data_IF_922875083808
#
_entry.id   IF_922875083808
#
_cell.length_a   1.000
_cell.length_b   1.000
_cell.length_c   1.000
_cell.angle_alpha   90.00
_cell.angle_beta   90.00
_cell.angle_gamma   90.00
#
_symmetry.space_group_name_H-M   'P 1'
#
loop_
_entity.id
_entity.type
_entity.pdbx_description
1 polymer ?
#
# COMPACT_ATOMS: atom_id res chain seq x y z
N UNK A 1 5.46 23.24 -31.54
CA UNK A 1 6.73 21.22 -31.88
C UNK A 1 7.07 20.58 -30.94
N UNK A 2 7.55 21.35 -29.89
CA UNK A 2 8.38 20.39 -28.53
C UNK A 2 7.28 19.84 -27.81
N UNK A 3 6.16 20.85 -27.42
CA UNK A 3 5.11 19.96 -26.82
C UNK A 3 4.54 18.51 -27.23
N UNK A 4 4.32 18.31 -28.85
CA UNK A 4 4.07 17.71 -29.45
C UNK A 4 4.57 16.49 -29.35
N UNK A 5 6.28 17.04 -29.18
CA UNK A 5 6.93 15.65 -29.01
C UNK A 5 7.06 15.12 -27.38
N UNK A 6 6.97 15.86 -26.43
CA UNK A 6 6.58 16.06 -25.30
C UNK A 6 5.90 14.82 -24.59
N UNK A 7 4.10 15.21 -25.63
CA UNK A 7 3.24 14.31 -25.09
C UNK A 7 3.66 13.05 -26.17
N UNK A 8 3.84 12.76 -27.19
CA UNK A 8 4.79 11.62 -27.41
C UNK A 8 5.32 10.78 -26.81
N UNK A 9 6.59 11.16 -26.46
CA UNK A 9 7.42 10.63 -25.69
C UNK A 9 6.91 9.90 -24.24
N UNK A 10 5.86 10.94 -23.59
CA UNK A 10 5.04 10.48 -22.22
C UNK A 10 4.37 9.16 -22.49
N UNK A 11 3.57 9.39 -24.16
CA UNK A 11 2.94 8.16 -24.34
C UNK A 11 3.54 6.79 -25.14
N UNK A 12 4.29 6.75 -24.83
CA UNK A 12 5.81 6.08 -25.47
C UNK A 12 6.35 5.59 -24.52
N UNK A 13 6.71 6.04 -23.49
CA UNK A 13 6.71 5.73 -21.82
C UNK A 13 5.74 5.10 -21.27
N UNK A 14 4.26 5.49 -21.21
CA UNK A 14 3.24 4.51 -20.91
C UNK A 14 2.78 3.51 -21.55
N UNK A 15 3.05 3.55 -23.34
CA UNK A 15 3.58 1.86 -23.70
C UNK A 15 4.21 1.42 -23.67
N UNK A 16 5.32 1.36 -22.79
CA UNK A 16 6.18 0.02 -22.59
C UNK A 16 6.43 0.06 -20.98
N UNK A 17 5.28 0.57 -20.31
CA UNK A 17 5.13 -0.16 -18.85
C UNK A 17 4.31 -1.16 -18.50
N UNK A 18 3.39 -1.45 -19.67
CA UNK A 18 2.38 -2.51 -19.91
C UNK A 18 3.08 -3.41 -21.34
N UNK A 19 4.17 -3.40 -21.59
CA UNK A 19 4.63 -4.03 -22.84
C UNK A 19 4.44 -5.49 -22.31
N UNK A 20 4.39 -6.67 -23.35
CA UNK A 20 4.41 -8.05 -23.15
C UNK A 20 5.32 -8.60 -22.24
N UNK A 21 6.32 -8.26 -22.72
CA UNK A 21 7.91 -9.00 -21.88
C UNK A 21 7.88 -8.49 -20.55
N UNK A 22 7.29 -6.99 -20.15
CA UNK A 22 7.25 -6.52 -18.92
C UNK A 22 5.94 -6.87 -17.90
N UNK A 23 5.51 -7.52 -18.53
CA UNK A 23 3.96 -8.35 -17.78
C UNK A 23 3.89 -9.51 -17.92
N UNK A 24 5.53 -10.41 -18.52
CA UNK A 24 5.73 -11.50 -18.10
C UNK A 24 6.66 -11.83 -17.12
N UNK A 25 7.91 -10.95 -17.21
CA UNK A 25 8.52 -10.39 -16.19
C UNK A 25 8.11 -10.39 -14.91
N UNK A 26 6.95 -9.16 -14.99
CA UNK A 26 6.35 -9.29 -13.71
C UNK A 26 5.79 -10.55 -12.89
N UNK A 27 4.56 -10.97 -14.12
CA UNK A 27 3.97 -12.90 -13.64
C UNK A 27 5.41 -13.42 -13.01
N UNK A 28 6.53 -13.78 -13.64
CA UNK A 28 7.30 -14.35 -13.35
C UNK A 28 8.32 -14.24 -11.97
N UNK A 29 8.26 -12.60 -11.73
CA UNK A 29 9.32 -12.34 -10.41
C UNK A 29 7.91 -11.59 -9.45
N UNK A 30 6.64 -10.95 -9.23
CA UNK A 30 6.12 -10.35 -8.61
C UNK A 30 4.99 -11.09 -8.04
N UNK A 31 5.63 -11.20 -6.38
CA UNK A 31 4.69 -12.03 -5.59
C UNK A 31 3.03 -12.15 -5.88
N UNK A 32 2.73 -10.72 -6.14
CA UNK A 32 1.15 -10.55 -5.93
C UNK A 32 0.59 -11.08 -7.38
N UNK A 33 1.47 -11.40 -8.21
CA UNK A 33 0.94 -12.00 -9.39
C UNK A 33 0.92 -13.16 -9.41
N UNK A 34 1.67 -14.08 -8.90
CA UNK A 34 2.41 -14.98 -8.36
C UNK A 34 0.83 -15.67 -7.44
N UNK A 35 0.78 -14.80 -6.39
CA UNK A 35 -0.28 -15.18 -5.47
C UNK A 35 -2.00 -15.02 -6.29
N UNK A 36 -2.32 -14.27 -7.13
CA UNK A 36 -3.23 -14.62 -7.64
C UNK A 36 -3.34 -15.45 -9.10
N UNK A 37 -2.54 -15.53 -9.44
CA UNK A 37 -2.50 -16.64 -10.36
C UNK A 37 -1.91 -18.34 -9.75
N UNK A 38 -1.99 -18.42 -8.91
CA UNK A 38 -1.75 -19.47 -8.07
C UNK A 38 -3.15 -20.49 -8.12
N UNK A 39 -2.75 -21.82 -8.27
CA UNK A 39 -4.00 -23.02 -8.08
C UNK A 39 -4.55 -22.78 -6.44
N UNK A 40 -3.82 -21.99 -5.57
CA UNK A 40 -3.72 -22.05 -3.92
C UNK A 40 -4.42 -21.04 -3.76
N UNK A 41 -4.50 -19.72 -4.60
CA UNK A 41 -4.62 -18.41 -4.14
C UNK A 41 -5.69 -18.26 -3.27
N UNK A 42 -7.20 -18.95 -3.56
CA UNK A 42 -8.03 -19.19 -2.50
C UNK A 42 -7.57 -19.18 -1.02
N UNK A 43 -6.98 -20.28 -0.77
CA UNK A 43 -6.66 -20.71 0.46
C UNK A 43 -5.97 -19.88 1.15
N UNK A 44 -4.66 -19.69 0.31
CA UNK A 44 -3.60 -18.67 0.61
C UNK A 44 -4.23 -17.06 1.22
N UNK A 45 -4.91 -16.49 0.48
CA UNK A 45 -5.78 -15.33 0.58
C UNK A 45 -6.52 -15.03 1.35
N UNK A 46 -7.52 -16.40 2.01
CA UNK A 46 -8.40 -16.42 2.86
C UNK A 46 -7.63 -16.63 3.88
N UNK A 47 -6.56 -17.22 4.26
CA UNK A 47 -5.79 -17.55 5.10
C UNK A 47 -5.32 -16.24 6.01
N UNK A 48 -4.25 -15.31 5.19
CA UNK A 48 -3.48 -14.56 5.18
C UNK A 48 -4.66 -13.26 5.26
N UNK A 49 -5.74 -13.06 4.76
CA UNK A 49 -6.80 -11.99 5.01
C UNK A 49 -7.09 -12.30 6.92
N UNK A 50 -7.90 -13.37 7.01
CA UNK A 50 -8.35 -13.55 8.50
C UNK A 50 -7.06 -13.19 9.55
N UNK A 51 -5.36 -13.60 9.26
CA UNK A 51 -5.08 -13.56 10.51
C UNK A 51 -4.38 -12.13 10.00
N UNK A 52 -3.93 -10.82 9.08
CA UNK A 52 -3.22 -10.36 9.06
C UNK A 52 -3.65 -8.88 9.26
N UNK A 53 -4.72 -9.43 8.00
CA UNK A 53 -5.33 -7.76 6.99
C UNK A 53 -6.61 -7.41 7.86
N UNK A 54 -7.56 -8.46 8.53
CA UNK A 54 -8.92 -8.33 9.12
C UNK A 54 -8.75 -7.69 10.55
N UNK A 55 -7.86 -7.73 11.49
CA UNK A 55 -7.57 -7.85 12.22
C UNK A 55 -6.24 -6.75 12.48
N UNK A 56 -5.71 -6.25 11.81
CA UNK A 56 -4.19 -5.34 11.18
C UNK A 56 -2.87 -5.56 12.06
N UNK A 57 -2.77 -7.05 12.60
CA UNK A 57 -2.08 -8.10 12.79
C UNK A 57 -0.56 -7.98 12.19
N UNK A 58 0.21 -7.19 12.98
CA UNK A 58 2.01 -6.38 12.05
C UNK A 58 2.57 -8.12 12.11
N UNK A 59 2.72 -9.19 12.99
CA UNK A 59 3.58 -10.01 12.91
C UNK A 59 2.79 -11.26 14.03
N UNK A 60 2.65 -12.18 13.69
CA UNK A 60 2.20 -13.69 14.08
C UNK A 60 3.74 -14.50 14.90
N UNK A 61 3.59 -15.33 15.96
CA UNK A 61 4.89 -16.19 16.50
C UNK A 61 4.79 -17.25 15.28
N UNK A 62 5.73 -18.13 15.03
CA UNK A 62 5.26 -19.10 14.10
C UNK A 62 5.09 -20.12 14.21
N UNK A 63 4.50 -20.66 16.01
CA UNK A 63 3.56 -21.97 16.43
C UNK A 63 2.07 -21.19 16.65
N UNK A 64 1.80 -20.52 17.21
CA UNK A 64 0.41 -19.82 16.87
C UNK A 64 0.26 -19.59 15.60
N UNK A 65 0.84 -19.14 14.75
CA UNK A 65 0.49 -19.24 13.43
C UNK A 65 0.00 -20.85 12.66
N UNK A 66 0.84 -22.19 13.21
CA UNK A 66 1.21 -23.01 12.37
C UNK A 66 -0.26 -23.24 12.83
N UNK A 67 -0.98 -23.58 14.32
CA UNK A 67 -1.85 -23.64 15.02
C UNK A 67 -2.77 -22.96 14.18
N UNK A 68 -2.97 -22.28 14.00
CA UNK A 68 -4.47 -21.76 13.21
C UNK A 68 -4.36 -21.82 11.73
N UNK A 69 -3.79 -22.01 11.07
CA UNK A 69 -3.52 -22.84 9.95
C UNK A 69 -3.64 -24.15 9.88
N UNK A 70 -3.28 -24.89 10.50
CA UNK A 70 -3.97 -26.96 10.87
C UNK A 70 -5.44 -26.65 11.31
N UNK A 71 -5.86 -25.53 12.36
CA UNK A 71 -7.46 -25.27 12.33
C UNK A 71 -8.23 -25.17 11.22
N UNK A 72 -7.25 -24.04 10.22
CA UNK A 72 -8.23 -23.60 9.11
C UNK A 72 -8.34 -25.15 7.92
N UNK A 73 -6.99 -25.70 7.81
CA UNK A 73 -6.61 -26.42 7.06
C UNK A 73 -8.19 -27.59 7.92
N UNK A 74 -7.94 -28.49 8.88
CA UNK A 74 -9.21 -29.18 9.14
C UNK A 74 -10.65 -28.71 9.01
N UNK A 75 -10.64 -27.38 9.31
CA UNK A 75 -12.28 -27.24 8.97
C UNK A 75 -12.68 -27.06 6.90
N UNK A 76 -11.65 -26.73 6.19
CA UNK A 76 -11.42 -26.86 4.93
C UNK A 76 -11.47 -28.34 4.33
N UNK A 77 -11.26 -29.35 5.32
CA UNK A 77 -11.02 -30.76 5.07
C UNK A 77 -12.31 -31.03 5.41
N UNK A 78 -13.24 -30.53 6.49
CA UNK A 78 -14.52 -31.26 7.15
C UNK A 78 -15.14 -31.42 6.03
N UNK A 79 -15.69 -32.69 6.04
CA UNK A 79 -16.92 -33.73 5.37
C UNK A 79 -16.61 -33.49 3.93
N UNK A 80 -15.14 -34.05 3.16
CA UNK A 80 -14.69 -34.60 2.84
C UNK A 80 -13.58 -35.54 2.70
N UNK A 81 -13.90 -36.97 1.31
CA UNK A 81 -13.20 -38.01 1.65
C UNK A 81 -11.65 -37.95 1.13
N UNK A 82 -11.69 -36.87 0.73
CA UNK A 82 -10.28 -36.44 -0.11
C UNK A 82 -9.37 -34.94 0.54
N UNK A 83 -8.84 -35.21 1.14
CA UNK A 83 -7.69 -33.77 1.64
C UNK A 83 -7.45 -32.89 0.34
N UNK A 84 -8.46 -31.54 0.59
CA UNK A 84 -7.73 -30.47 -0.02
C UNK A 84 -6.42 -30.17 -0.23
N UNK A 85 -5.86 -30.31 1.04
CA UNK A 85 -4.35 -29.55 1.50
C UNK A 85 -3.92 -30.77 2.50
N UNK A 86 -3.07 -31.43 1.83
CA UNK A 86 -2.42 -33.02 2.07
C UNK A 86 -0.82 -32.71 3.08
N UNK A 87 -0.50 -31.22 3.18
CA UNK A 87 0.66 -30.90 3.52
C UNK A 87 0.54 -30.31 5.14
N UNK A 88 1.42 -30.15 5.80
CA UNK A 88 1.44 -29.54 7.44
C UNK A 88 0.86 -28.00 7.52
N UNK A 89 0.54 -27.21 8.13
CA UNK A 89 1.15 -25.87 8.72
C UNK A 89 1.78 -25.19 8.21
N UNK A 90 3.11 -25.68 8.85
CA UNK A 90 4.35 -25.68 8.71
C UNK A 90 4.98 -25.29 7.17
N UNK A 91 4.65 -26.62 6.54
CA UNK A 91 5.24 -26.97 5.32
C UNK A 91 4.40 -25.87 4.69
N UNK A 92 3.41 -25.28 4.87
CA UNK A 92 2.70 -24.50 3.83
C UNK A 92 2.78 -22.71 4.21
N UNK A 93 3.66 -23.03 5.23
CA UNK A 93 4.27 -21.52 5.67
C UNK A 93 5.15 -21.33 5.67
N UNK A 94 5.79 -22.29 5.91
CA UNK A 94 7.54 -22.17 5.03
C UNK A 94 7.25 -21.78 3.41
N UNK A 95 6.77 -22.54 2.71
CA UNK A 95 6.06 -22.23 1.10
C UNK A 95 6.46 -21.37 0.45
N UNK A 96 4.92 -20.57 1.81
CA UNK A 96 4.47 -19.06 1.60
C UNK A 96 6.01 -18.17 1.88
N UNK A 97 7.04 -18.65 2.35
CA UNK A 97 7.62 -17.59 3.02
C UNK A 97 8.82 -17.89 2.03
N UNK A 98 9.26 -18.78 1.20
CA UNK A 98 10.69 -18.90 0.62
C UNK A 98 10.58 -17.92 -0.43
N UNK A 99 11.28 -17.32 -1.30
CA UNK A 99 11.98 -16.60 -2.42
C UNK A 99 11.08 -16.85 -3.17
N UNK A 100 10.92 -18.11 -3.65
CA UNK A 100 9.57 -18.66 -4.69
C UNK A 100 8.31 -17.54 -4.87
N UNK A 101 7.65 -17.89 -3.66
CA UNK A 101 6.36 -16.81 -3.02
C UNK A 101 6.26 -15.87 -2.87
N UNK A 102 7.28 -15.56 -1.83
CA UNK A 102 7.17 -14.42 -1.26
C UNK A 102 5.78 -13.45 -1.00
N UNK A 103 5.05 -14.29 -0.39
CA UNK A 103 3.93 -14.24 0.29
C UNK A 103 3.69 -13.76 1.49
N UNK A 104 4.94 -14.75 2.21
CA UNK A 104 4.99 -14.33 3.64
C UNK A 104 6.32 -13.94 3.98
N UNK A 105 6.51 -13.22 4.92
CA UNK A 105 7.99 -13.17 5.39
C UNK A 105 8.52 -13.78 7.09
N UNK A 106 9.25 -14.41 6.71
CA UNK A 106 10.39 -15.11 7.70
C UNK A 106 10.92 -14.36 8.84
N UNK A 107 10.98 -14.24 9.77
CA UNK A 107 12.33 -13.43 10.60
C UNK A 107 11.87 -13.82 12.08
N UNK A 108 13.27 -13.40 12.74
CA UNK A 108 13.59 -13.01 14.09
C UNK A 108 13.37 -11.77 15.14
N UNK A 109 12.54 -11.37 15.88
CA UNK A 109 12.81 -10.02 16.45
C UNK A 109 13.98 -9.86 17.66
N UNK A 110 14.27 -9.09 17.69
CA UNK A 110 15.25 -8.69 18.83
C UNK A 110 14.96 -9.71 20.30
N UNK A 111 15.91 -10.24 20.51
CA UNK A 111 15.55 -11.20 22.26
C UNK A 111 14.80 -12.14 21.75
N UNK A 112 14.33 -12.42 20.99
CA UNK A 112 13.36 -13.52 21.16
C UNK A 112 14.19 -14.79 20.26
N UNK A 113 13.46 -16.10 20.51
CA UNK A 113 14.13 -17.41 19.89
C UNK A 113 13.12 -18.10 18.73
N UNK A 114 12.24 -17.53 18.82
CA UNK A 114 11.32 -17.92 18.15
C UNK A 114 11.06 -16.97 16.26
N UNK A 115 11.00 -17.69 15.99
CA UNK A 115 10.82 -17.12 14.60
C UNK A 115 8.68 -16.08 14.19
N UNK A 116 8.87 -15.39 13.86
CA UNK A 116 7.94 -15.10 13.79
C UNK A 116 7.54 -14.67 11.94
N UNK A 117 6.35 -14.49 11.81
CA UNK A 117 6.02 -13.96 10.47
C UNK A 117 4.99 -13.13 10.43
N UNK A 118 5.20 -12.30 9.25
CA UNK A 118 4.49 -10.91 8.48
C UNK A 118 4.16 -11.21 7.12
N UNK A 119 2.91 -10.58 6.73
CA UNK A 119 2.28 -10.67 4.84
C UNK A 119 3.34 -9.56 4.52
N UNK A 120 3.88 -9.80 3.14
CA UNK A 120 5.06 -9.02 2.53
C UNK A 120 3.27 -7.66 1.74
N UNK A 121 4.34 -6.89 1.58
CA UNK A 121 3.10 -5.62 1.34
C UNK A 121 2.81 -5.60 -0.62
N UNK A 122 2.95 -6.88 -0.81
CA UNK A 122 2.64 -7.04 -2.05
C UNK A 122 1.75 -8.56 -2.40
N UNK A 123 1.90 -9.09 -1.15
CA UNK A 123 0.51 -10.09 -0.72
C UNK A 123 -0.52 -9.29 -0.74
N UNK A 124 -0.39 -8.43 0.39
CA UNK A 124 -1.34 -7.51 1.12
C UNK A 124 -1.98 -6.83 -0.42
N UNK A 125 -0.84 -5.95 -1.11
CA UNK A 125 -2.07 -5.28 -2.33
C UNK A 125 -2.74 -6.45 -3.00
N UNK A 126 -2.04 -7.69 -3.46
CA UNK A 126 -3.10 -9.42 -4.23
C UNK A 126 -4.42 -9.02 -3.84
N UNK A 127 -4.60 -9.20 -1.75
CA UNK A 127 -5.62 -9.75 -1.36
C UNK A 127 -6.67 -8.23 -1.35
N UNK A 128 -5.67 -7.26 -0.87
CA UNK A 128 -7.05 -6.33 -1.12
C UNK A 128 -7.46 -5.59 -2.50
N UNK A 129 -6.73 -6.15 -2.95
CA UNK A 129 -7.56 -5.87 -4.68
C UNK A 129 -8.32 -7.27 -4.85
N UNK A 130 -8.59 -8.15 -4.36
CA UNK A 130 -9.18 -9.19 -4.57
C UNK A 130 -10.20 -8.91 -3.61
N UNK A 131 -10.54 -8.27 -2.21
CA UNK A 131 -11.62 -7.51 -1.55
C UNK A 131 -12.10 -6.76 -2.51
N UNK A 132 -11.46 -6.06 -3.43
CA UNK A 132 -12.20 -4.56 -3.95
C UNK A 132 -13.30 -5.46 -5.05
N UNK A 133 -12.55 -6.36 -5.83
CA UNK A 133 -13.60 -7.15 -6.66
C UNK A 133 -14.94 -7.48 -5.53
N UNK A 134 -15.22 -7.57 -4.50
CA UNK A 134 -16.13 -8.09 -3.89
C UNK A 134 -17.41 -6.82 -3.59
N UNK A 135 -16.59 -5.82 -2.81
CA UNK A 135 -17.00 -4.56 -2.61
C UNK A 135 -17.05 -3.36 -4.31
N UNK A 136 -18.31 -4.17 -4.32
CA UNK A 136 -18.70 -2.93 -5.49
C UNK A 136 -19.05 -1.79 -4.00
N UNK A 137 -18.29 -1.09 -3.71
CA UNK A 137 -18.85 0.15 -3.17
C UNK A 137 -19.02 1.40 -4.26
N UNK A 138 -19.98 1.55 -4.48
CA UNK A 138 -20.46 2.50 -5.30
C UNK A 138 -20.13 4.05 -4.04
N UNK A 139 -19.13 3.80 -4.56
CA UNK A 139 -18.60 5.80 -4.63
C UNK A 139 -19.02 5.97 -5.55
N UNK A 140 -19.84 7.20 -5.00
CA UNK A 140 -20.88 7.41 -5.73
C UNK A 140 -20.28 8.91 -6.90
N UNK A 141 -20.80 9.02 -7.83
CA UNK A 141 -19.96 9.02 -9.40
C UNK A 141 -19.68 10.55 -8.94
N UNK A 142 -19.98 11.01 -7.99
CA UNK A 142 -20.04 12.77 -7.74
C UNK A 142 -19.07 12.72 -7.00
N UNK A 143 -19.08 11.97 -5.57
CA UNK A 143 -17.97 12.18 -4.87
C UNK A 143 -16.42 12.28 -5.57
N UNK A 144 -16.28 11.43 -6.24
CA UNK A 144 -14.99 11.43 -7.32
C UNK A 144 -14.97 12.13 -7.89
N UNK A 145 -15.72 12.58 -8.32
CA UNK A 145 -16.02 13.95 -9.59
C UNK A 145 -15.56 15.51 -8.63
N UNK A 146 -16.09 15.35 -7.45
CA UNK A 146 -15.50 16.50 -6.74
C UNK A 146 -13.90 16.21 -6.04
N UNK A 147 -13.75 14.97 -5.91
CA UNK A 147 -12.11 15.12 -5.24
C UNK A 147 -11.36 15.30 -6.76
N UNK A 148 -11.48 14.89 -7.98
CA UNK A 148 -10.97 14.91 -8.95
C UNK A 148 -10.86 16.82 -9.10
N UNK A 149 -12.37 17.39 -9.45
CA UNK A 149 -11.92 18.70 -9.50
C UNK A 149 -11.46 19.42 -8.38
N UNK A 150 -11.51 19.16 -7.30
CA UNK A 150 -10.78 19.43 -6.22
C UNK A 150 -8.63 19.52 -6.25
N UNK A 151 -8.50 18.03 -6.74
CA UNK A 151 -7.27 17.88 -6.90
C UNK A 151 -6.83 18.89 -8.19
N UNK A 152 -7.53 19.01 -9.19
CA UNK A 152 -7.01 19.94 -11.09
C UNK A 152 -7.45 20.95 -10.08
N UNK A 153 -8.07 21.39 -9.43
CA UNK A 153 -8.35 22.95 -8.98
C UNK A 153 -7.14 23.66 -8.17
N UNK A 154 -6.49 22.57 -7.36
CA UNK A 154 -5.36 22.99 -6.66
C UNK A 154 -3.74 22.75 -7.18
N UNK A 155 -3.91 22.23 -8.48
CA UNK A 155 -3.02 22.14 -9.13
C UNK A 155 -3.14 23.45 -10.04
N UNK A 156 -3.76 23.59 -10.84
CA UNK A 156 -4.20 25.15 -11.43
C UNK A 156 -3.99 26.44 -10.45
N UNK A 157 -4.84 26.28 -9.37
CA UNK A 157 -3.90 27.04 -8.25
C UNK A 157 -2.81 27.35 -7.87
N UNK A 158 -1.88 26.02 -7.69
CA UNK A 158 -0.80 26.19 -7.16
C UNK A 158 0.30 26.43 -8.52
N UNK A 159 -0.17 26.38 -9.43
CA UNK A 159 0.60 26.29 -11.02
C UNK A 159 0.42 27.79 -10.99
N UNK A 160 -0.37 28.56 -10.65
CA UNK A 160 -0.58 29.89 -11.46
C UNK A 160 0.87 30.75 -11.18
N UNK A 161 1.29 31.14 -11.71
CA UNK A 161 2.47 31.89 -11.33
C UNK A 161 2.13 33.41 -11.12
N UNK A 162 0.94 34.00 -11.43
CA UNK A 162 0.51 35.11 -11.45
C UNK A 162 -0.08 35.93 -10.49
N UNK A 163 0.81 36.70 -9.59
CA UNK A 163 -0.04 37.01 -8.38
C UNK A 163 -1.64 37.59 -8.46
N UNK A 164 -1.77 38.43 -9.26
CA UNK A 164 -3.09 38.89 -9.48
C UNK A 164 -4.32 38.06 -9.72
N UNK A 165 -3.82 36.91 -10.70
CA UNK A 165 -4.76 35.97 -10.81
C UNK A 165 -5.36 35.43 -9.48
N UNK A 166 -4.11 34.60 -8.59
CA UNK A 166 -4.07 34.35 -7.79
C UNK A 166 -5.24 35.36 -6.07
N UNK A 167 -4.47 36.50 -6.17
CA UNK A 167 -5.92 37.27 -5.83
C UNK A 167 -7.17 37.40 -5.84
N UNK A 168 -7.68 37.89 -7.08
CA UNK A 168 -8.76 37.30 -7.53
C UNK A 168 -9.74 36.07 -7.22
N UNK A 169 -8.81 35.35 -7.39
CA UNK A 169 -9.48 33.83 -6.82
C UNK A 169 -9.65 33.79 -5.37
N UNK A 170 -9.01 33.87 -4.29
CA UNK A 170 -8.43 34.47 -2.97
C UNK A 170 -9.67 34.89 -2.34
N UNK A 171 -9.59 36.07 -3.17
CA UNK A 171 -11.09 36.76 -3.33
C UNK A 171 -12.47 36.75 -3.39
N UNK A 172 -12.63 35.58 -4.74
CA UNK A 172 -13.76 34.84 -4.96
C UNK A 172 -14.18 34.29 -3.85
N UNK A 173 -13.68 33.16 -3.56
CA UNK A 173 -13.27 32.06 -1.97
C UNK A 173 -13.69 33.04 -0.82
N UNK A 174 -13.20 33.93 -0.41
CA UNK A 174 -13.57 34.85 0.29
C UNK A 174 -15.27 35.19 1.10
N UNK A 175 -15.54 35.41 -0.68
CA UNK A 175 -16.93 36.25 -0.48
C UNK A 175 -17.81 34.79 -0.52
N UNK A 176 -17.49 33.62 -1.36
CA UNK A 176 -18.49 32.73 -1.23
C UNK A 176 -18.17 32.12 0.36
N UNK A 177 -17.34 32.00 0.88
CA UNK A 177 -17.11 31.32 2.77
C UNK A 177 -18.25 32.45 3.30
N UNK A 178 -18.25 34.29 3.19
CA UNK A 178 -19.02 34.76 3.86
C UNK A 178 -20.21 34.85 3.38
N UNK A 179 -20.75 34.17 2.15
CA UNK A 179 -22.33 34.04 1.80
C UNK A 179 -22.22 32.86 2.86
N UNK A 180 -21.41 31.70 2.79
CA UNK A 180 -22.34 30.27 3.48
C UNK A 180 -21.93 30.79 4.99
N UNK A 181 -21.45 31.95 5.49
CA UNK A 181 -21.54 32.16 7.21
C UNK A 181 -22.54 32.73 7.38
N UNK A 182 -23.35 33.48 6.75
CA UNK A 182 -24.58 34.31 6.42
C UNK A 182 -25.89 33.09 6.73
N UNK A 183 -25.51 32.20 5.91
CA UNK A 183 -26.49 30.76 5.43
C UNK A 183 -26.69 30.69 6.69
N UNK A 184 -25.12 29.70 7.23
CA UNK A 184 -25.90 29.35 8.48
C UNK A 184 -25.82 30.13 9.98
N UNK A 185 -25.89 31.20 9.62
CA UNK A 185 -26.50 32.20 10.83
C UNK A 185 -27.59 32.22 11.09
N UNK A 186 -28.50 32.16 9.77
CA UNK A 186 -29.78 32.25 9.71
C UNK A 186 -30.50 30.73 9.68
N UNK A 187 -29.92 29.49 10.20
CA UNK A 187 -29.88 27.99 10.67
C UNK A 187 -30.22 27.35 9.77
N UNK A 188 -28.98 27.65 8.06
CA UNK A 188 -29.74 26.87 7.18
C UNK A 188 -28.56 26.38 7.53
N UNK A 189 -28.12 25.18 7.97
CA UNK A 189 -26.89 24.05 8.18
C UNK A 189 -27.36 23.26 6.67
N UNK A 190 -26.26 22.84 5.75
CA UNK A 190 -26.36 21.92 5.10
C UNK A 190 -26.04 20.60 5.50
N UNK A 191 -26.69 19.56 6.28
CA UNK A 191 -26.09 18.31 6.84
C UNK A 191 -25.99 16.91 5.73
N UNK A 192 -24.52 16.54 6.07
CA UNK A 192 -24.32 15.25 4.75
C UNK A 192 -26.15 14.17 5.18
N UNK A 193 -26.10 13.48 4.09
CA UNK A 193 -26.61 12.29 4.23
C UNK A 193 -26.14 11.36 4.90
N UNK A 194 -27.00 10.38 5.38
CA UNK A 194 -26.67 9.01 5.81
C UNK A 194 -25.83 8.31 4.61
N UNK A 195 -26.33 8.41 3.18
CA UNK A 195 -25.26 7.77 2.41
C UNK A 195 -24.17 8.92 2.07
N UNK A 196 -24.06 9.77 1.78
CA UNK A 196 -22.90 10.82 1.84
C UNK A 196 -21.86 10.47 3.02
N UNK A 197 -22.62 10.38 4.41
CA UNK A 197 -21.43 9.76 5.31
C UNK A 197 -20.77 8.55 5.49
N UNK A 198 -21.39 7.52 5.06
CA UNK A 198 -20.43 6.19 4.55
C UNK A 198 -20.02 6.15 3.07
N UNK A 199 -20.52 6.46 2.43
CA UNK A 199 -19.40 7.11 1.24
C UNK A 199 -17.56 7.57 1.43
N UNK A 200 -17.95 8.83 2.09
CA UNK A 200 -17.35 9.57 3.03
C UNK A 200 -16.04 8.88 4.20
N UNK A 201 -17.08 7.62 4.56
CA UNK A 201 -16.13 6.97 5.52
C UNK A 201 -15.82 5.91 5.17
N UNK A 202 -16.13 5.01 4.16
CA UNK A 202 -15.28 4.27 2.93
C UNK A 202 -14.24 5.10 2.40
N UNK A 203 -14.70 5.96 1.67
CA UNK A 203 -13.43 6.70 1.14
C UNK A 203 -12.09 6.65 2.16
N UNK A 204 -12.20 7.31 3.20
CA UNK A 204 -11.17 7.55 4.16
C UNK A 204 -10.91 6.28 4.82
N UNK A 205 -11.50 5.17 4.58
CA UNK A 205 -11.22 3.75 4.90
C UNK A 205 -9.83 3.12 4.43
N UNK A 206 -10.30 3.23 3.28
CA UNK A 206 -9.80 2.93 2.12
C UNK A 206 -8.04 3.65 1.74
N UNK A 207 -8.46 4.95 1.59
CA UNK A 207 -7.38 5.66 1.58
C UNK A 207 -6.45 5.33 3.04
N UNK A 208 -6.88 5.19 4.14
CA UNK A 208 -6.00 4.59 5.81
C UNK A 208 -5.72 3.26 5.20
N UNK A 209 -6.00 2.61 4.77
CA UNK A 209 -5.78 1.28 4.20
C UNK A 209 -4.45 1.39 3.19
N UNK A 210 -4.59 1.76 2.31
CA UNK A 210 -3.09 2.30 1.35
C UNK A 210 -2.01 2.99 2.05
N UNK A 211 -2.46 3.77 3.09
CA UNK A 211 -1.18 4.46 3.96
C UNK A 211 -0.22 3.30 4.56
N UNK A 212 -1.29 2.41 5.32
CA UNK A 212 -0.68 1.08 5.99
C UNK A 212 -0.08 0.36 5.63
N UNK A 213 -0.24 -0.42 3.88
CA UNK A 213 0.52 -0.63 2.77
C UNK A 213 1.87 0.07 2.02
N UNK A 214 1.66 1.37 2.39
CA UNK A 214 2.97 2.13 2.29
C UNK A 214 4.23 1.86 2.99
N UNK A 215 3.44 2.11 4.39
CA UNK A 215 4.22 1.90 5.90
C UNK A 215 5.08 0.61 5.59
N UNK A 216 4.24 -0.55 5.55
CA UNK A 216 4.54 -2.04 5.55
C UNK A 216 5.70 -1.90 4.22
N UNK A 217 5.40 -1.02 2.99
CA UNK A 217 6.81 -1.15 1.84
C UNK A 217 7.77 -0.34 2.28
N UNK A 218 7.71 0.38 3.13
CA UNK A 218 8.75 1.92 3.55
C UNK A 218 9.34 0.45 4.54
N UNK A 219 8.88 -0.18 5.41
CA UNK A 219 10.21 -0.77 6.44
C UNK A 219 10.53 -2.17 5.62
N UNK A 220 10.04 -2.69 4.58
CA UNK A 220 10.23 -3.79 3.98
C UNK A 220 11.45 -3.45 3.10
N UNK A 221 12.07 -1.97 2.72
CA UNK A 221 12.89 -1.74 1.99
C UNK A 221 13.70 -1.12 3.05
N UNK A 222 13.70 -0.81 4.08
CA UNK A 222 15.01 -0.82 5.52
C UNK A 222 15.71 -2.16 5.88
N UNK A 223 14.46 -3.02 6.16
CA UNK A 223 15.11 -4.60 6.32
C UNK A 223 16.12 -4.94 5.10
N UNK A 224 15.49 -4.96 3.80
CA UNK A 224 16.32 -5.20 2.94
C UNK A 224 17.65 -4.78 2.61
N UNK A 225 17.76 -3.30 3.12
CA UNK A 225 18.92 -2.18 3.38
C UNK A 225 19.84 -2.94 4.44
N UNK A 226 19.18 -2.98 5.91
CA UNK A 226 19.63 -3.63 6.96
C UNK A 226 20.21 -5.00 6.65
N UNK A 227 19.51 -6.06 5.60
CA UNK A 227 20.17 -7.58 5.44
C UNK A 227 21.12 -6.92 4.36
N UNK A 228 21.22 -6.19 3.48
CA UNK A 228 22.39 -6.04 2.44
C UNK A 228 23.40 -5.46 2.84
N UNK A 229 23.10 -4.79 3.87
CA UNK A 229 24.73 -4.23 4.86
C UNK A 229 25.16 -5.19 5.55
N UNK A 230 24.10 -5.82 6.06
CA UNK A 230 24.93 -7.28 6.73
C UNK A 230 26.06 -7.95 6.32
N UNK A 231 25.29 -8.31 5.29
CA UNK A 231 26.08 -9.26 4.05
C UNK A 231 27.59 -8.53 3.74
N UNK A 232 27.14 -7.35 2.76
CA UNK A 232 28.43 -6.32 2.82
C UNK A 232 29.65 -6.24 3.76
N UNK A 233 29.37 -5.57 5.09
CA UNK A 233 30.24 -5.85 6.43
C UNK A 233 30.77 -6.84 5.83
N UNK A 234 30.33 -8.49 6.29
CA UNK A 234 30.82 -9.44 6.24
C UNK A 234 31.60 -9.76 5.12
N UNK A 235 31.93 -9.39 3.97
CA UNK A 235 32.39 -9.75 3.00
C UNK A 235 32.87 -8.11 2.72
N UNK A 236 33.77 -7.16 3.02
CA UNK A 236 33.78 -6.04 2.70
C UNK A 236 35.51 -6.08 3.12
N UNK A 237 36.20 -5.67 2.09
CA UNK A 237 37.55 -5.89 2.04
C UNK A 237 38.33 -4.65 1.72
N UNK A 238 37.43 -3.30 1.21
CA UNK A 238 38.02 -2.32 1.18
C UNK A 238 37.38 -1.22 2.27
N UNK A 239 37.96 0.43 2.06
CA UNK A 239 38.30 1.23 3.18
C UNK A 239 36.13 1.43 4.08
N UNK A 240 36.52 1.74 5.46
CA UNK A 240 34.97 1.86 5.81
C UNK A 240 34.30 2.97 5.12
N UNK A 241 35.34 3.90 4.61
CA UNK A 241 34.72 5.41 4.31
C UNK A 241 33.50 5.16 3.00
N UNK A 242 34.04 4.19 2.30
CA UNK A 242 33.23 3.99 0.63
C UNK A 242 31.91 2.80 1.16
N UNK A 243 31.97 2.41 2.07
CA UNK A 243 31.04 1.64 2.89
C UNK A 243 29.81 2.31 3.18
N UNK A 244 30.35 3.22 4.04
CA UNK A 244 29.25 4.34 4.62
C UNK A 244 28.83 5.38 3.55
N UNK A 245 29.42 5.34 2.65
CA UNK A 245 29.17 6.39 1.18
C UNK A 245 27.53 5.79 1.00
N UNK A 246 28.10 4.60 0.29
CA UNK A 246 26.90 3.64 -0.45
C UNK A 246 25.98 3.20 0.46
N UNK A 247 25.86 3.35 1.83
CA UNK A 247 24.94 2.52 2.91
C UNK A 247 24.23 4.38 2.40
N UNK A 248 24.51 5.16 2.80
CA UNK A 248 23.68 6.36 2.87
C UNK A 248 23.17 6.79 1.15
N UNK A 249 24.02 6.56 0.40
CA UNK A 249 22.93 6.92 -0.83
C UNK A 249 21.62 5.78 -0.79
N UNK A 250 21.72 4.97 -0.56
CA UNK A 250 20.91 3.57 -0.61
C UNK A 250 19.56 4.04 0.72
N UNK A 251 19.93 4.47 1.49
CA UNK A 251 18.82 5.09 2.71
C UNK A 251 18.03 6.22 1.68
N UNK A 252 18.98 7.19 1.44
CA UNK A 252 18.23 8.60 0.76
C UNK A 252 17.57 8.27 -0.47
N UNK A 253 17.78 6.66 -1.78
CA UNK A 253 16.19 6.36 -1.94
C UNK A 253 15.55 5.85 -1.58
N UNK A 254 15.74 5.61 -0.48
CA UNK A 254 14.20 4.92 0.23
C UNK A 254 13.35 5.97 0.37
N UNK A 255 14.19 6.67 1.04
CA UNK A 255 13.02 8.21 1.70
C UNK A 255 12.85 9.55 0.86
N UNK A 256 13.29 9.48 -0.69
CA UNK A 256 12.98 9.66 -1.82
C UNK A 256 11.46 8.60 -2.67
N UNK A 257 11.59 7.34 -2.58
CA UNK A 257 10.60 6.55 -2.63
C UNK A 257 9.27 7.52 -2.72
N UNK A 258 8.74 7.14 -3.07
CA UNK A 258 6.59 7.41 -3.33
C UNK A 258 6.08 6.75 -1.80
N UNK A 259 6.46 5.87 -1.51
CA UNK A 259 6.24 5.37 0.29
C UNK A 259 7.05 6.26 1.16
N UNK A 260 8.58 6.03 0.73
CA UNK A 260 9.46 7.04 1.67
C UNK A 260 8.42 8.90 1.88
N UNK A 261 8.06 9.42 0.56
CA UNK A 261 7.38 10.54 0.94
C UNK A 261 5.82 10.36 1.48
N UNK A 262 5.23 9.60 1.72
CA UNK A 262 3.93 9.53 2.02
C UNK A 262 4.15 9.32 3.32
N UNK A 263 5.19 8.91 4.10
CA UNK A 263 6.11 8.68 5.57
C UNK A 263 6.12 9.51 5.96
N UNK A 264 6.99 10.70 5.48
CA UNK A 264 7.40 11.68 6.06
C UNK A 264 6.42 12.40 6.29
N UNK A 265 5.76 12.84 5.09
CA UNK A 265 4.07 13.81 5.04
C UNK A 265 3.62 13.12 6.22
N UNK A 266 3.13 12.34 6.46
CA UNK A 266 2.22 11.38 7.62
C UNK A 266 2.86 11.63 8.81
N UNK A 267 3.98 11.45 9.11
CA UNK A 267 5.03 11.37 10.12
C UNK A 267 4.77 13.32 10.28
N UNK A 268 5.15 14.14 9.00
CA UNK A 268 4.94 15.44 9.62
C UNK A 268 3.37 15.82 10.34
N UNK A 269 2.21 15.04 9.81
CA UNK A 269 0.88 15.68 9.90
C UNK A 269 0.71 15.33 11.67
N UNK A 270 1.05 14.18 11.93
CA UNK A 270 1.14 13.56 13.24
C UNK A 270 1.81 14.74 14.37
N UNK A 271 3.27 14.94 14.02
CA UNK A 271 3.86 16.31 14.97
C UNK A 271 3.31 17.43 14.78
N UNK A 272 2.40 17.84 13.78
CA UNK A 272 1.60 19.00 13.48
C UNK A 272 0.69 19.57 14.48
N UNK A 273 0.18 18.13 14.60
CA UNK A 273 -1.65 18.13 15.33
C UNK A 273 -1.19 17.56 16.34
N UNK A 274 0.17 17.79 17.47
CA UNK A 274 0.61 17.49 18.81
C UNK A 274 0.78 18.76 19.45
#
# INVERSE_FOLDING_TARGET
>A
MEESRSMAQQKTEFSEHMSFEFLELLRKKNPAWRLLTSSQAPFVASFLYREFIAENKRQIAEQELISRLEGFIELLNQGRDDSLFPRSGREYLDDWANDEHGWLRKFYPPGQDEPYFDVTSLAQKAIEWLLSLRQQVFIGTESRLITVFELLHQIVERSESDPKLRLAELQRRKAEIEQEIIRVQKGQVELLDETQIKERFWQAMTTAREILADFRAVEQNFRELDRGMRERIATWERGKGELLESIFAKQDGIAQSEQGKSFAAFWKFLMSSS
#
